data_IF_187107916966
#
_entry.id   IF_187107916966
#
_cell.length_a   1.000
_cell.length_b   1.000
_cell.length_c   1.000
_cell.angle_alpha   90.00
_cell.angle_beta   90.00
_cell.angle_gamma   90.00
#
_symmetry.space_group_name_H-M   'P 1'
#
loop_
_entity.id
_entity.type
_entity.pdbx_description
1 polymer ?
#
# COMPACT_ATOMS: atom_id res chain seq x y z
N UNK A 1 -26.12 -5.02 -29.67
CA UNK A 1 -25.18 -4.98 -31.13
C UNK A 1 -24.13 -3.91 -31.31
N UNK A 2 -23.20 -4.26 -30.86
CA UNK A 2 -21.88 -3.52 -30.68
C UNK A 2 -21.54 -2.89 -32.02
N UNK A 3 -22.11 -1.98 -32.47
CA UNK A 3 -21.76 -0.93 -33.66
C UNK A 3 -20.16 -0.60 -33.57
N UNK A 4 -19.46 -1.17 -34.53
CA UNK A 4 -18.48 -1.38 -35.22
C UNK A 4 -18.01 -0.19 -35.64
N UNK A 5 -17.50 1.02 -34.67
CA UNK A 5 -17.04 2.72 -35.47
C UNK A 5 -15.61 2.51 -34.96
N UNK A 6 -14.89 2.05 -36.11
CA UNK A 6 -13.29 2.15 -36.70
C UNK A 6 -12.89 3.45 -36.14
N UNK A 7 -13.26 4.91 -36.98
CA UNK A 7 -13.00 5.83 -36.02
C UNK A 7 -13.05 6.46 -34.72
N UNK A 8 -14.09 6.04 -33.98
CA UNK A 8 -14.45 6.29 -32.89
C UNK A 8 -13.33 5.48 -32.00
N UNK A 9 -12.87 4.35 -32.37
CA UNK A 9 -11.50 3.40 -31.50
C UNK A 9 -10.56 3.80 -31.97
N UNK A 10 -10.19 4.12 -32.86
CA UNK A 10 -8.91 4.83 -33.33
C UNK A 10 -8.63 6.08 -32.44
N UNK A 11 -9.57 6.85 -32.61
CA UNK A 11 -9.56 8.33 -31.75
C UNK A 11 -9.23 8.19 -30.75
N UNK A 12 -9.97 7.15 -29.97
CA UNK A 12 -9.92 6.64 -28.17
C UNK A 12 -8.75 6.12 -28.05
N UNK A 13 -8.29 5.43 -28.46
CA UNK A 13 -6.76 5.03 -28.40
C UNK A 13 -5.74 6.43 -28.88
N UNK A 14 -5.79 6.48 -29.77
CA UNK A 14 -4.51 8.03 -29.64
C UNK A 14 -4.99 9.05 -28.61
N UNK A 15 -6.11 9.28 -27.96
CA UNK A 15 -6.47 10.44 -26.79
C UNK A 15 -6.02 9.44 -25.51
N UNK A 16 -6.16 8.15 -25.21
CA UNK A 16 -5.32 7.24 -24.14
C UNK A 16 -3.83 7.27 -24.30
N UNK A 17 -3.49 6.83 -25.89
CA UNK A 17 -1.82 7.12 -25.99
C UNK A 17 -1.63 8.26 -25.50
N UNK A 18 -1.95 9.46 -25.89
CA UNK A 18 -1.26 10.69 -26.08
C UNK A 18 -1.31 11.32 -23.84
N UNK A 19 -2.61 10.96 -23.54
CA UNK A 19 -2.86 10.45 -22.07
C UNK A 19 -1.67 9.93 -21.39
N UNK A 20 -1.33 8.88 -21.99
CA UNK A 20 -0.16 7.86 -21.51
C UNK A 20 1.29 8.95 -21.53
N UNK A 21 1.65 9.59 -22.32
CA UNK A 21 2.66 10.14 -22.88
C UNK A 21 3.05 11.33 -22.03
N UNK A 22 1.36 12.19 -21.97
CA UNK A 22 1.86 13.07 -21.21
C UNK A 22 1.72 12.96 -19.50
N UNK A 23 1.79 11.88 -19.09
CA UNK A 23 1.32 11.50 -17.82
C UNK A 23 2.71 11.06 -17.64
N UNK A 24 3.17 9.86 -18.24
CA UNK A 24 4.58 9.21 -18.41
C UNK A 24 6.20 10.31 -18.58
N UNK A 25 5.35 11.55 -19.42
CA UNK A 25 6.60 12.47 -19.78
C UNK A 25 7.46 12.69 -18.65
N UNK A 26 7.46 13.09 -17.08
CA UNK A 26 8.02 14.00 -16.14
C UNK A 26 8.46 12.77 -15.31
N UNK A 27 8.30 10.96 -15.73
CA UNK A 27 8.47 10.21 -15.29
C UNK A 27 9.91 9.57 -16.07
N UNK A 28 9.70 9.72 -17.64
CA UNK A 28 10.48 9.28 -18.77
C UNK A 28 12.15 10.56 -18.19
N UNK A 29 11.37 11.76 -18.48
CA UNK A 29 12.74 12.69 -17.74
C UNK A 29 13.00 13.13 -16.46
N UNK A 30 12.52 12.05 -14.93
CA UNK A 30 13.15 11.54 -13.64
C UNK A 30 14.27 10.63 -14.17
N UNK A 31 14.02 9.65 -14.86
CA UNK A 31 14.78 8.51 -15.64
C UNK A 31 16.15 9.14 -16.08
N UNK A 32 15.66 10.01 -17.07
CA UNK A 32 16.85 10.15 -18.04
C UNK A 32 17.60 11.34 -16.78
N UNK A 33 17.47 11.90 -16.72
CA UNK A 33 17.84 12.69 -15.41
C UNK A 33 19.25 12.03 -14.19
N UNK A 34 18.45 10.79 -13.53
CA UNK A 34 18.82 9.89 -13.24
C UNK A 34 20.42 8.79 -13.65
N UNK A 35 20.57 8.94 -14.99
CA UNK A 35 21.49 8.29 -15.99
C UNK A 35 22.49 9.54 -16.24
N UNK A 36 22.02 11.16 -16.14
CA UNK A 36 23.48 11.73 -16.53
C UNK A 36 23.86 12.26 -14.69
N UNK A 37 25.08 13.10 -15.48
CA UNK A 37 25.94 14.05 -13.77
C UNK A 37 25.16 14.99 -13.86
N UNK A 38 25.25 15.30 -12.71
CA UNK A 38 25.08 16.76 -12.08
C UNK A 38 25.58 17.73 -12.86
N UNK A 39 26.87 17.65 -13.39
CA UNK A 39 27.23 18.40 -14.58
C UNK A 39 26.53 18.75 -15.70
N UNK A 40 26.25 17.67 -16.28
CA UNK A 40 25.60 17.45 -17.61
C UNK A 40 24.55 18.03 -17.77
N UNK A 41 23.78 17.83 -16.07
CA UNK A 41 21.80 18.19 -15.96
C UNK A 41 22.23 20.03 -16.18
N UNK A 42 23.44 20.40 -15.32
CA UNK A 42 23.35 21.81 -15.07
C UNK A 42 23.30 22.90 -16.35
N UNK A 43 24.72 22.16 -17.39
CA UNK A 43 25.03 22.45 -18.44
C UNK A 43 24.40 22.65 -19.43
N UNK A 44 23.41 21.75 -19.28
CA UNK A 44 22.53 21.36 -20.72
C UNK A 44 21.25 22.06 -20.22
N UNK A 45 20.75 23.12 -20.99
CA UNK A 45 19.61 23.94 -20.82
C UNK A 45 19.47 24.26 -22.67
N UNK A 46 17.81 23.30 -23.09
CA UNK A 46 17.17 22.67 -22.25
C UNK A 46 18.04 21.03 -21.84
N UNK A 47 17.83 20.05 -20.61
CA UNK A 47 18.35 19.24 -20.73
C UNK A 47 18.16 17.99 -21.39
N UNK A 48 19.43 17.54 -21.81
CA UNK A 48 18.99 16.20 -22.97
C UNK A 48 18.30 15.08 -22.61
N UNK A 49 17.49 14.76 -23.48
CA UNK A 49 16.00 13.70 -23.23
C UNK A 49 16.76 12.39 -23.76
N UNK A 50 18.23 12.05 -23.63
CA UNK A 50 18.63 10.87 -23.97
C UNK A 50 19.20 10.33 -22.82
N UNK A 51 19.28 9.34 -21.93
CA UNK A 51 19.77 8.56 -20.79
C UNK A 51 21.55 8.77 -21.16
N UNK A 52 22.11 9.16 -20.20
CA UNK A 52 23.47 9.24 -20.16
C UNK A 52 23.99 7.98 -20.07
N UNK A 53 25.18 7.77 -19.43
CA UNK A 53 26.45 6.82 -19.16
C UNK A 53 26.41 6.48 -17.94
N UNK A 54 26.62 7.05 -16.87
CA UNK A 54 26.53 7.37 -15.51
C UNK A 54 25.25 6.69 -14.64
N UNK A 55 24.50 5.67 -15.44
CA UNK A 55 23.41 5.12 -14.45
C UNK A 55 23.54 4.13 -13.80
N UNK A 56 24.64 3.66 -13.97
CA UNK A 56 25.40 2.26 -12.85
C UNK A 56 25.85 3.50 -11.59
N UNK A 57 26.79 4.31 -11.62
CA UNK A 57 27.45 4.57 -10.66
C UNK A 57 26.27 5.92 -10.04
N UNK A 58 25.33 6.42 -10.43
CA UNK A 58 24.66 7.20 -9.93
C UNK A 58 23.56 6.09 -8.97
N UNK A 59 23.10 5.03 -9.69
CA UNK A 59 21.99 4.24 -8.64
C UNK A 59 22.85 3.29 -8.02
N UNK A 60 24.24 3.23 -7.59
CA UNK A 60 25.08 2.36 -6.96
C UNK A 60 25.34 3.47 -5.50
N UNK A 61 25.76 4.90 -5.95
CA UNK A 61 25.81 5.61 -4.72
C UNK A 61 24.24 6.08 -4.20
N UNK A 62 23.76 6.49 -5.14
CA UNK A 62 22.14 6.37 -4.35
C UNK A 62 21.59 4.92 -3.38
N UNK A 63 21.96 3.62 -3.73
CA UNK A 63 21.26 3.08 -3.12
C UNK A 63 22.53 2.15 -2.00
N UNK A 64 23.49 2.42 -2.18
CA UNK A 64 24.60 2.21 -1.18
C UNK A 64 25.61 3.30 -0.37
N UNK A 65 25.33 4.83 -0.33
CA UNK A 65 25.52 6.08 -0.15
C UNK A 65 27.13 6.35 -0.62
N UNK A 66 27.78 7.05 -0.20
CA UNK A 66 28.96 7.71 -0.52
C UNK A 66 29.01 9.09 -0.69
N UNK A 67 29.83 9.70 -0.92
CA UNK A 67 30.45 10.92 -1.46
C UNK A 67 30.21 11.28 -2.63
N UNK A 68 29.31 12.35 -2.89
CA UNK A 68 29.13 13.03 -4.24
C UNK A 68 30.00 13.91 -4.55
N UNK A 69 30.47 13.78 -6.51
CA UNK A 69 31.14 14.48 -6.91
C UNK A 69 31.60 16.02 -6.10
N UNK A 70 30.78 16.62 -5.35
CA UNK A 70 30.93 18.02 -4.50
C UNK A 70 31.24 17.55 -3.05
N UNK A 71 31.39 16.42 -2.70
CA UNK A 71 32.17 16.16 -1.24
C UNK A 71 30.81 16.36 -0.03
N UNK A 72 29.44 16.11 -0.91
CA UNK A 72 28.91 15.72 0.37
C UNK A 72 28.50 14.42 0.59
N UNK A 73 28.26 13.84 2.03
CA UNK A 73 28.28 12.59 2.06
C UNK A 73 26.46 12.23 1.65
N UNK A 74 26.15 11.15 1.10
CA UNK A 74 24.62 10.55 0.89
C UNK A 74 24.65 9.58 1.67
N UNK A 75 23.27 9.29 2.60
CA UNK A 75 23.28 7.85 3.19
C UNK A 75 22.14 7.07 2.04
N UNK A 76 22.80 5.80 2.46
CA UNK A 76 22.09 4.69 1.78
C UNK A 76 20.51 4.53 1.90
N UNK A 77 20.15 4.22 0.59
CA UNK A 77 18.77 4.40 0.75
C UNK A 77 18.37 2.76 0.21
N UNK A 78 19.11 2.02 -0.17
CA UNK A 78 18.90 0.42 -0.12
C UNK A 78 18.14 -0.15 1.45
N UNK A 79 18.76 0.30 2.72
CA UNK A 79 18.01 0.18 4.25
C UNK A 79 16.67 1.33 4.06
N UNK A 80 16.36 2.01 3.63
CA UNK A 80 15.34 2.98 3.60
C UNK A 80 14.13 1.97 3.11
N UNK A 81 14.52 1.47 2.03
CA UNK A 81 13.32 0.84 0.90
C UNK A 81 13.15 -0.02 1.48
N UNK A 82 13.92 -1.07 2.25
CA UNK A 82 13.68 -2.34 2.93
C UNK A 82 12.73 -2.06 3.82
N UNK A 83 12.70 -1.05 4.88
CA UNK A 83 12.20 -0.84 5.82
C UNK A 83 10.61 -0.25 5.35
N UNK A 84 10.61 0.47 4.07
CA UNK A 84 9.11 0.58 3.58
C UNK A 84 8.59 -0.55 3.25
N UNK A 85 9.66 -1.52 2.40
CA UNK A 85 8.80 -2.55 2.13
C UNK A 85 8.55 -3.36 3.08
N UNK A 86 8.87 -3.61 3.76
CA UNK A 86 8.78 -4.37 5.20
C UNK A 86 7.21 -4.04 5.37
N UNK A 87 7.18 -2.64 6.05
CA UNK A 87 6.39 -1.85 6.58
C UNK A 87 5.29 -1.78 5.63
N UNK A 88 5.58 -1.85 4.34
CA UNK A 88 3.49 -1.29 3.92
C UNK A 88 3.89 -2.76 3.73
N UNK A 89 4.22 -3.85 3.25
CA UNK A 89 3.82 -5.24 3.33
C UNK A 89 3.18 -5.99 4.65
N UNK A 90 3.73 -5.56 5.52
CA UNK A 90 3.21 -5.66 7.17
C UNK A 90 1.69 -5.21 7.28
N UNK A 91 1.77 -3.93 6.61
CA UNK A 91 0.90 -3.00 6.39
C UNK A 91 -0.39 -3.75 6.20
N UNK A 92 -0.19 -4.23 4.56
CA UNK A 92 -1.29 -4.51 3.09
C UNK A 92 -1.50 -5.91 3.97
N UNK A 93 -0.81 -6.61 4.46
CA UNK A 93 -1.22 -8.13 4.55
C UNK A 93 -2.24 -8.39 6.03
N UNK A 94 -1.17 -7.50 7.45
CA UNK A 94 -2.01 -7.57 8.25
C UNK A 94 -3.58 -6.77 7.90
N UNK A 95 -4.04 -6.13 7.46
CA UNK A 95 -5.20 -5.27 7.63
C UNK A 95 -5.77 -6.10 6.96
N UNK A 96 -5.47 -7.06 5.56
CA UNK A 96 -6.52 -7.72 4.63
C UNK A 96 -6.77 -8.86 5.24
N UNK A 97 -5.98 -9.39 6.65
CA UNK A 97 -5.65 -10.98 7.38
C UNK A 97 -7.04 -10.50 8.65
N UNK A 98 -7.26 -9.64 9.26
CA UNK A 98 -7.76 -9.10 10.10
C UNK A 98 -9.32 -8.54 9.85
N UNK A 99 -8.97 -7.93 8.64
CA UNK A 99 -10.13 -6.88 7.55
C UNK A 99 -11.17 -8.47 7.21
N UNK A 100 -10.47 -9.78 6.99
CA UNK A 100 -11.18 -10.65 6.46
C UNK A 100 -11.92 -11.37 7.51
N UNK A 101 -11.37 -11.98 8.51
CA UNK A 101 -11.66 -13.17 9.88
C UNK A 101 -12.93 -11.48 10.10
N UNK A 102 -12.43 -10.21 10.10
CA UNK A 102 -13.84 -9.54 10.94
C UNK A 102 -15.20 -9.58 10.30
N UNK A 103 -14.89 -9.57 9.15
CA UNK A 103 -15.81 -9.68 8.65
C UNK A 103 -16.60 -10.67 8.08
N UNK A 104 -15.95 -12.19 8.40
CA UNK A 104 -16.29 -13.66 8.16
C UNK A 104 -17.36 -13.55 9.94
N UNK A 105 -16.58 -13.25 10.52
CA UNK A 105 -17.10 -12.99 12.38
C UNK A 105 -18.47 -12.48 11.93
N UNK A 106 -18.61 -10.81 11.73
CA UNK A 106 -19.73 -10.26 11.79
C UNK A 106 -21.18 -11.02 10.52
N UNK A 107 -20.52 -11.60 9.41
CA UNK A 107 -21.85 -11.85 8.44
C UNK A 107 -21.68 -13.38 8.83
N UNK A 108 -21.51 -14.29 9.14
CA UNK A 108 -21.60 -15.85 9.38
C UNK A 108 -21.99 -16.38 10.57
N UNK A 109 -21.12 -15.66 11.41
CA UNK A 109 -21.38 -16.18 13.15
C UNK A 109 -22.68 -15.32 13.46
N UNK A 110 -23.62 -15.99 14.59
CA UNK A 110 -24.97 -15.54 15.06
C UNK A 110 -24.31 -15.32 16.58
N UNK A 111 -23.70 -14.08 17.13
CA UNK A 111 -23.95 -13.96 18.25
C UNK A 111 -24.14 -12.10 19.06
N UNK A 112 -24.51 -12.48 20.34
CA UNK A 112 -25.53 -11.05 20.59
C UNK A 112 -24.02 -9.52 20.12
N UNK A 113 -24.87 -8.50 20.07
CA UNK A 113 -24.38 -7.39 19.75
C UNK A 113 -23.42 -7.91 18.50
N UNK A 114 -23.95 -8.50 17.89
CA UNK A 114 -23.40 -8.47 15.96
C UNK A 114 -22.83 -7.02 15.44
N UNK A 115 -24.21 -6.25 15.48
CA UNK A 115 -24.65 -4.91 14.71
C UNK A 115 -23.74 -4.04 15.17
N UNK A 116 -23.59 -4.04 16.85
CA UNK A 116 -23.11 -2.78 17.49
C UNK A 116 -21.63 -3.33 17.38
N UNK A 117 -21.02 -4.43 17.27
CA UNK A 117 -19.83 -4.29 16.83
C UNK A 117 -19.21 -3.62 15.50
N UNK A 118 -20.39 -4.03 14.40
CA UNK A 118 -20.02 -3.72 13.26
C UNK A 118 -20.13 -2.13 13.05
N UNK A 119 -21.19 -1.47 13.96
CA UNK A 119 -21.08 -0.08 13.66
C UNK A 119 -19.76 0.39 14.82
N UNK A 120 -19.45 -0.08 15.84
CA UNK A 120 -18.08 0.01 16.76
C UNK A 120 -16.93 0.63 15.38
N UNK A 121 -17.01 -0.55 14.85
CA UNK A 121 -15.62 -0.48 14.01
C UNK A 121 -16.34 0.38 12.94
N UNK A 122 -17.19 0.47 12.38
CA UNK A 122 -17.58 1.31 10.71
C UNK A 122 -17.29 3.07 11.42
N UNK A 123 -17.85 3.51 13.03
CA UNK A 123 -17.62 4.50 13.39
C UNK A 123 -16.37 4.94 13.42
N UNK A 124 -15.06 3.96 13.54
CA UNK A 124 -13.31 4.40 13.73
C UNK A 124 -13.45 4.56 12.24
N UNK A 125 -14.00 4.89 10.97
CA UNK A 125 -13.87 5.21 9.89
C UNK A 125 -13.91 6.80 9.98
N UNK A 126 -14.83 7.16 10.91
CA UNK A 126 -15.01 8.66 10.99
C UNK A 126 -13.79 9.72 11.88
N UNK A 127 -13.23 8.96 12.57
CA UNK A 127 -12.25 9.30 13.06
C UNK A 127 -11.31 9.95 12.28
N UNK A 128 -10.57 11.13 12.36
CA UNK A 128 -9.45 11.79 11.14
C UNK A 128 -8.55 11.18 11.83
N UNK A 129 -7.19 10.85 11.30
CA UNK A 129 -5.95 10.23 12.09
C UNK A 129 -5.57 10.90 13.11
N UNK A 130 -5.24 12.40 12.56
CA UNK A 130 -4.46 13.36 13.12
C UNK A 130 -5.16 13.62 15.09
N UNK A 131 -6.21 13.26 15.15
CA UNK A 131 -7.24 13.61 16.62
C UNK A 131 -6.80 11.72 17.26
N UNK A 132 -6.28 11.04 16.42
CA UNK A 132 -5.96 9.71 17.34
C UNK A 132 -4.69 9.27 17.55
N UNK A 133 -3.67 9.47 16.48
CA UNK A 133 -1.91 10.13 16.43
C UNK A 133 -1.40 10.09 17.80
N UNK A 134 -1.45 11.28 18.37
CA UNK A 134 -0.99 11.59 20.08
C UNK A 134 -1.38 10.60 20.76
N UNK A 135 -2.66 10.07 21.25
CA UNK A 135 -2.84 8.85 22.00
C UNK A 135 -2.46 7.48 21.62
N UNK A 136 -2.36 7.26 20.19
CA UNK A 136 -1.73 6.03 19.69
C UNK A 136 -0.08 6.14 19.83
N UNK A 137 0.87 7.12 19.75
CA UNK A 137 2.13 7.38 20.19
C UNK A 137 2.86 7.35 21.43
N UNK A 138 1.38 7.77 22.54
CA UNK A 138 1.85 7.35 23.21
C UNK A 138 1.77 6.34 24.03
N UNK A 139 1.16 5.46 23.95
CA UNK A 139 0.68 3.61 24.00
C UNK A 139 1.82 3.09 23.30
N UNK A 140 2.11 3.51 22.10
CA UNK A 140 3.37 2.87 21.34
C UNK A 140 4.87 2.90 21.99
N UNK A 141 4.46 4.04 22.55
CA UNK A 141 6.20 4.52 23.72
C UNK A 141 6.06 3.94 24.78
N UNK A 142 4.63 3.78 25.68
CA UNK A 142 4.41 3.27 26.57
C UNK A 142 5.18 1.87 26.88
N UNK A 143 4.58 1.08 25.57
CA UNK A 143 4.98 -0.42 25.26
C UNK A 143 6.43 -0.84 25.11
N UNK A 144 7.26 0.46 24.80
CA UNK A 144 8.62 0.25 24.31
C UNK A 144 8.80 -0.28 23.08
N UNK A 145 7.98 0.32 22.34
CA UNK A 145 7.76 0.18 20.42
C UNK A 145 8.10 1.09 19.64
N UNK A 146 9.00 2.00 19.91
CA UNK A 146 9.53 3.10 19.24
C UNK A 146 10.38 2.22 18.38
N UNK A 147 11.14 3.08 17.34
CA UNK A 147 12.13 2.40 16.52
C UNK A 147 12.04 0.87 16.36
N UNK A 148 11.20 0.24 15.81
CA UNK A 148 10.74 -0.82 16.11
C UNK A 148 10.28 -1.08 14.51
N UNK A 149 9.95 -2.20 13.62
CA UNK A 149 8.60 -2.76 12.81
C UNK A 149 7.31 -2.90 13.42
N UNK A 150 7.10 -2.95 14.90
CA UNK A 150 5.79 -3.60 15.55
C UNK A 150 5.48 -2.20 15.34
N UNK A 151 6.08 -1.30 16.10
CA UNK A 151 5.44 0.25 16.27
C UNK A 151 5.25 0.62 14.70
N UNK A 152 6.14 0.67 13.85
CA UNK A 152 5.14 1.47 12.22
C UNK A 152 4.56 0.39 11.81
N UNK A 153 4.25 -0.68 12.40
CA UNK A 153 2.76 -2.04 11.71
C UNK A 153 1.85 -2.00 12.55
N UNK A 154 1.97 -2.42 13.57
CA UNK A 154 0.78 -2.84 14.44
C UNK A 154 -0.51 -1.94 14.48
N UNK A 155 -0.31 -0.72 14.94
CA UNK A 155 -1.39 0.19 15.16
C UNK A 155 -1.93 0.99 13.93
N UNK A 156 -1.55 0.14 12.43
CA UNK A 156 -1.96 0.36 11.66
C UNK A 156 -2.28 -0.72 10.76
N UNK A 157 -2.99 -2.17 11.28
CA UNK A 157 -2.99 -3.16 10.18
C UNK A 157 -4.71 -3.28 10.53
N UNK A 158 -5.21 -2.38 11.39
CA UNK A 158 -6.76 -2.63 11.84
C UNK A 158 -7.25 -1.28 10.49
N UNK A 159 -7.83 -2.03 9.77
CA UNK A 159 -8.74 -0.89 8.70
C UNK A 159 -10.27 -1.51 8.71
N UNK A 160 -11.06 -0.38 9.07
CA UNK A 160 -12.72 -0.42 9.38
C UNK A 160 -13.13 -0.37 7.68
N UNK A 161 -12.38 0.78 7.00
CA UNK A 161 -12.37 0.35 5.15
C UNK A 161 -12.62 -1.16 4.91
N UNK A 162 -11.16 -1.41 4.80
CA UNK A 162 -11.07 -3.31 4.47
C UNK A 162 -12.06 -3.91 4.93
N UNK A 163 -12.70 -4.42 6.36
CA UNK A 163 -13.48 -5.44 6.42
C UNK A 163 -14.86 -4.80 6.17
N UNK A 164 -15.34 -3.10 6.04
CA UNK A 164 -16.66 -3.04 5.64
C UNK A 164 -16.83 -3.68 3.98
N UNK A 165 -15.58 -3.48 2.98
CA UNK A 165 -15.88 -3.70 1.95
C UNK A 165 -15.51 -5.08 1.80
N UNK A 166 -14.89 -6.35 2.55
CA UNK A 166 -15.11 -7.79 2.65
C UNK A 166 -16.61 -8.29 2.97
N UNK A 167 -16.98 -7.46 4.02
CA UNK A 167 -18.30 -7.35 4.42
C UNK A 167 -19.35 -7.49 3.69
N UNK A 168 -19.58 -6.19 2.62
CA UNK A 168 -20.38 -6.00 1.66
C UNK A 168 -20.28 -7.29 0.49
N UNK A 169 -18.66 -7.36 0.48
CA UNK A 169 -18.67 -9.01 -1.04
C UNK A 169 -19.15 -9.91 0.46
N UNK A 170 -19.10 -10.40 1.19
CA UNK A 170 -19.88 -11.37 2.03
C UNK A 170 -21.17 -11.22 2.13
N UNK A 171 -21.81 -10.49 2.15
CA UNK A 171 -23.01 -10.45 1.83
C UNK A 171 -23.68 -10.78 0.50
N UNK A 172 -23.08 -10.64 -0.63
CA UNK A 172 -23.23 -11.16 -2.11
C UNK A 172 -23.34 -12.47 -2.15
N UNK A 173 -22.77 -13.26 -1.31
CA UNK A 173 -22.08 -14.95 -1.12
C UNK A 173 -23.42 -15.06 -1.46
N UNK A 174 -24.06 -16.49 -2.44
CA UNK A 174 -25.11 -16.96 -2.22
C UNK A 174 -25.24 -18.24 -0.89
N UNK A 175 -26.02 -17.96 -0.42
CA UNK A 175 -26.41 -19.04 0.60
C UNK A 175 -26.22 -20.47 0.57
N UNK A 176 -26.53 -21.05 -0.41
CA UNK A 176 -26.23 -22.06 -1.16
C UNK A 176 -25.07 -23.05 -1.22
N UNK A 177 -23.55 -21.86 -0.94
CA UNK A 177 -22.67 -22.38 -0.89
C UNK A 177 -22.28 -22.95 0.46
N UNK A 178 -23.17 -21.98 1.58
CA UNK A 178 -22.65 -22.18 2.44
C UNK A 178 -23.53 -23.44 3.15
N UNK A 179 -24.66 -23.57 2.89
CA UNK A 179 -25.43 -25.12 2.68
C UNK A 179 -24.82 -26.58 1.96
N UNK A 180 -24.27 -26.18 1.05
CA UNK A 180 -23.28 -27.31 0.05
C UNK A 180 -22.22 -27.65 1.34
N UNK A 181 -21.16 -26.67 1.48
CA UNK A 181 -19.90 -26.45 2.53
C UNK A 181 -20.55 -27.34 3.87
N UNK A 182 -21.61 -27.16 4.31
CA UNK A 182 -22.32 -28.19 5.70
C UNK A 182 -22.67 -29.28 5.50
N UNK A 183 -23.04 -29.78 3.63
CA UNK A 183 -23.78 -31.04 3.58
C UNK A 183 -22.23 -31.51 3.36
N UNK A 184 -20.99 -31.20 2.68
CA UNK A 184 -19.94 -31.53 2.66
C UNK A 184 -19.10 -31.71 3.82
N UNK A 185 -19.78 -31.68 5.06
CA UNK A 185 -19.45 -31.46 6.32
C UNK A 185 -17.87 -30.56 7.06
N UNK A 186 -17.74 -29.96 6.17
CA UNK A 186 -17.16 -28.52 6.45
C UNK A 186 -17.83 -27.15 7.94
N UNK A 187 -16.50 -27.63 8.64
CA UNK A 187 -16.37 -26.67 9.80
C UNK A 187 -16.49 -25.40 9.18
N UNK A 188 -16.80 -24.12 9.51
CA UNK A 188 -16.81 -22.72 9.04
C UNK A 188 -15.11 -22.08 8.77
N UNK A 189 -14.42 -22.96 9.35
CA UNK A 189 -12.98 -22.06 8.97
C UNK A 189 -12.52 -22.94 7.43
N UNK A 190 -12.96 -24.42 7.35
CA UNK A 190 -12.80 -25.07 6.32
C UNK A 190 -13.34 -24.39 4.87
N UNK A 191 -15.28 -24.13 5.36
CA UNK A 191 -15.95 -22.77 4.36
C UNK A 191 -15.04 -21.55 3.99
N UNK A 192 -14.13 -20.71 5.36
CA UNK A 192 -13.53 -19.60 5.12
C UNK A 192 -12.76 -19.59 4.03
N UNK A 193 -11.95 -20.85 4.39
CA UNK A 193 -10.30 -20.99 3.75
C UNK A 193 -10.53 -21.69 2.42
N UNK A 194 -11.61 -22.72 2.58
CA UNK A 194 -11.78 -23.45 0.68
C UNK A 194 -12.55 -22.51 -0.22
N UNK A 195 -13.51 -21.98 0.38
CA UNK A 195 -14.79 -21.15 0.08
C UNK A 195 -14.45 -19.45 -0.55
N UNK A 196 -14.36 -19.05 1.20
CA UNK A 196 -14.77 -17.91 0.74
C UNK A 196 -13.24 -16.83 0.77
N UNK A 197 -12.75 -17.23 1.05
CA UNK A 197 -10.83 -16.60 0.42
C UNK A 197 -10.50 -17.02 -0.93
N UNK A 198 -10.98 -18.01 -1.64
CA UNK A 198 -10.44 -17.87 -2.59
C UNK A 198 -11.22 -17.05 -3.81
N UNK A 199 -12.87 -17.35 -3.35
CA UNK A 199 -13.84 -16.02 -4.14
C UNK A 199 -13.44 -15.20 -3.91
N UNK A 200 -12.93 -14.33 -2.86
CA UNK A 200 -12.35 -13.14 -2.35
C UNK A 200 -11.14 -12.64 -3.40
N UNK A 201 -11.09 -13.58 -3.93
CA UNK A 201 -9.22 -13.47 -4.10
C UNK A 201 -9.24 -11.39 -5.59
N UNK A 202 -10.32 -11.44 -6.33
CA UNK A 202 -9.69 -10.24 -7.08
C UNK A 202 -10.02 -9.33 -5.60
N UNK A 203 -10.87 -9.56 -4.77
CA UNK A 203 -10.95 -8.19 -3.97
C UNK A 203 -10.07 -8.15 -2.92
N UNK A 204 -9.41 -9.17 -2.53
CA UNK A 204 -8.06 -9.22 -1.63
C UNK A 204 -7.12 -8.65 -2.56
N UNK A 205 -6.94 -8.75 -4.00
CA UNK A 205 -6.14 -8.49 -4.88
C UNK A 205 -6.09 -6.73 -5.07
N UNK A 206 -7.18 -6.24 -5.32
CA UNK A 206 -6.98 -5.18 -5.31
C UNK A 206 -6.98 -4.04 -3.98
N UNK A 207 -7.75 -4.82 -3.14
CA UNK A 207 -7.13 -4.47 -1.40
C UNK A 207 -5.60 -4.25 -0.96
N UNK A 208 -4.96 -5.32 -1.54
CA UNK A 208 -3.48 -5.50 -1.08
C UNK A 208 -2.47 -4.21 -2.10
N UNK A 209 -2.96 -3.71 -3.36
CA UNK A 209 -2.60 -3.09 -4.19
C UNK A 209 -2.94 -1.75 -3.43
N UNK A 210 -4.02 -1.25 -3.18
CA UNK A 210 -4.02 0.08 -2.31
C UNK A 210 -3.71 0.30 -0.99
N UNK A 211 -3.67 -1.01 -0.01
CA UNK A 211 -3.18 -0.72 1.15
C UNK A 211 -1.64 -0.56 1.25
N UNK A 212 -1.23 -1.45 0.44
CA UNK A 212 0.20 -1.58 0.07
C UNK A 212 0.55 -0.15 -0.56
N UNK A 213 0.02 0.59 -0.89
CA UNK A 213 0.25 2.08 -1.58
C UNK A 213 0.25 2.90 -0.10
N UNK A 214 -1.09 2.89 0.33
CA UNK A 214 -1.17 3.69 1.72
C UNK A 214 0.04 3.27 3.23
N UNK A 215 0.89 1.68 3.37
CA UNK A 215 1.35 1.82 3.78
C UNK A 215 2.65 1.79 3.34
N UNK A 216 3.01 2.23 2.24
CA UNK A 216 4.65 2.77 1.57
C UNK A 216 4.10 4.12 1.65
N UNK A 217 3.17 4.96 1.40
CA UNK A 217 3.23 6.26 1.44
C UNK A 217 2.73 6.88 2.67
N UNK A 218 3.32 6.37 4.08
CA UNK A 218 2.81 6.94 4.98
C UNK A 218 4.31 7.45 5.50
N UNK A 219 4.23 8.80 6.00
CA UNK A 219 4.55 10.14 6.27
C UNK A 219 4.94 10.56 7.68
N UNK A 220 3.78 11.05 8.38
CA UNK A 220 3.59 11.65 9.69
C UNK A 220 3.60 10.41 10.55
N UNK A 221 3.59 9.29 10.28
CA UNK A 221 3.34 8.50 11.61
C UNK A 221 4.79 7.80 11.82
N UNK A 222 5.62 7.35 10.47
CA UNK A 222 7.10 6.74 10.67
C UNK A 222 7.67 8.06 11.17
N UNK A 223 7.64 9.06 10.79
CA UNK A 223 7.76 10.48 11.28
C UNK A 223 8.29 10.65 13.15
N UNK A 224 6.80 9.42 13.90
CA UNK A 224 6.67 10.14 15.25
C UNK A 224 7.68 8.51 15.49
N UNK A 225 7.23 7.92 14.91
CA UNK A 225 7.94 6.55 15.53
C UNK A 225 9.47 6.12 15.68
N UNK A 226 9.74 6.86 14.51
CA UNK A 226 10.98 6.66 14.37
C UNK A 226 12.35 8.05 14.78
N UNK A 227 13.44 7.84 14.94
CA UNK A 227 14.39 8.73 15.84
C UNK A 227 15.58 8.28 15.15
N UNK A 228 15.96 7.08 15.17
CA UNK A 228 16.71 5.92 14.49
C UNK A 228 16.83 6.26 13.01
N UNK A 229 17.66 6.42 11.90
CA UNK A 229 17.71 6.70 10.96
C UNK A 229 18.13 5.48 10.14
N UNK A 230 18.70 3.88 11.21
CA UNK A 230 18.06 2.76 10.24
C UNK A 230 16.30 2.00 10.22
N UNK A 231 15.86 2.83 11.07
CA UNK A 231 14.59 2.56 10.83
C UNK A 231 13.70 3.63 10.23
N UNK A 232 14.09 4.18 9.53
CA UNK A 232 13.61 5.60 8.35
C UNK A 232 12.78 4.72 6.96
N UNK A 233 11.98 4.39 6.72
CA UNK A 233 11.58 4.54 5.47
C UNK A 233 11.87 5.49 4.75
N UNK A 234 11.77 4.78 2.81
CA UNK A 234 12.32 6.10 2.07
C UNK A 234 11.74 7.40 1.68
N UNK A 235 10.19 7.50 2.46
CA UNK A 235 9.77 8.83 2.69
C UNK A 235 10.15 9.81 3.60
N UNK A 236 10.90 8.87 4.15
CA UNK A 236 11.59 10.18 5.59
C UNK A 236 13.12 10.71 4.96
N UNK A 237 13.83 9.65 4.39
CA UNK A 237 15.03 9.92 3.66
C UNK A 237 15.10 11.15 2.53
#
# INVERSE_FOLDING_TARGET
>A
MVENRPAATVLSHLTLVLGVLIIGFPVYLTFVASTQTAEQIVQNVPMSLLPGSNMIESYKLALFGGQTAYGSNLPPAAPMLWVSTVTALVIAVGKIVISLLSAFAVVYFRFPGRSLVFWMIFVTLMLPVEVRILPTYKVVSDLGMLNTYAGLTVPLIASATATFLFRQFFLTVPDELVEAARIDGAGPMRFFKDVLVPLSSTSIAALFVIQFIYGWNQYLWPLLMTTSEDMYPVVLG
#
